data_IF_525518103248
#
_entry.id   IF_525518103248
#
_cell.length_a   1.000
_cell.length_b   1.000
_cell.length_c   1.000
_cell.angle_alpha   90.00
_cell.angle_beta   90.00
_cell.angle_gamma   90.00
#
_symmetry.space_group_name_H-M   'P 1'
#
loop_
_entity.id
_entity.type
_entity.pdbx_description
1 polymer ?
#
# COMPACT_ATOMS: atom_id res chain seq x y z
N UNK A 1 -14.56 2.90 11.68
CA UNK A 1 -13.48 1.98 11.26
C UNK A 1 -12.14 1.86 12.28
N UNK A 2 -11.37 2.98 12.76
CA UNK A 2 -10.33 3.44 13.81
C UNK A 2 -10.15 2.05 14.66
N UNK A 3 -10.79 1.95 15.38
CA UNK A 3 -10.66 0.71 16.38
C UNK A 3 -9.95 -0.73 15.55
N UNK A 4 -10.13 -0.88 14.37
CA UNK A 4 -9.60 -2.37 13.79
C UNK A 4 -8.41 -1.63 13.56
N UNK A 5 -7.86 -0.66 13.88
CA UNK A 5 -6.28 -0.13 13.55
C UNK A 5 -5.47 0.62 14.62
N UNK A 6 -6.17 0.77 15.29
CA UNK A 6 -6.01 1.56 16.88
C UNK A 6 -6.37 0.88 17.62
N UNK A 7 -6.81 -0.60 18.12
CA UNK A 7 -7.40 -1.27 19.52
C UNK A 7 -6.82 -1.01 20.51
N UNK A 8 -7.19 -0.93 21.51
CA UNK A 8 -6.39 -1.16 23.19
C UNK A 8 -6.38 -2.13 23.50
N UNK A 9 -6.98 -3.23 22.94
CA UNK A 9 -6.59 -4.74 23.50
C UNK A 9 -7.11 -5.83 22.65
N UNK A 10 -6.19 -6.79 22.05
CA UNK A 10 -6.35 -8.04 21.38
C UNK A 10 -7.08 -9.05 21.50
N UNK A 11 -7.89 -9.97 21.66
CA UNK A 11 -8.40 -10.91 21.80
C UNK A 11 -7.68 -12.21 20.26
N UNK A 12 -6.88 -12.84 20.87
CA UNK A 12 -6.51 -13.94 19.35
C UNK A 12 -7.19 -15.43 19.63
N UNK A 13 -7.96 -15.82 18.93
CA UNK A 13 -8.62 -16.89 18.85
C UNK A 13 -7.77 -17.93 18.15
N UNK A 14 -7.55 -19.36 18.29
CA UNK A 14 -6.55 -20.14 17.19
C UNK A 14 -5.50 -19.67 17.86
N UNK A 15 -5.31 -19.12 19.00
CA UNK A 15 -3.72 -18.90 19.29
C UNK A 15 -2.87 -20.18 19.29
N UNK A 16 -1.49 -20.30 18.68
CA UNK A 16 -0.79 -21.25 19.35
C UNK A 16 0.50 -21.43 20.46
N UNK A 17 0.95 -22.75 20.65
CA UNK A 17 2.20 -22.69 21.27
C UNK A 17 3.23 -22.80 20.50
N UNK A 18 3.07 -23.29 19.36
CA UNK A 18 4.06 -24.04 18.17
C UNK A 18 4.72 -23.12 17.66
N UNK A 19 5.58 -22.41 17.23
CA UNK A 19 5.82 -21.41 16.74
C UNK A 19 6.26 -21.78 14.84
N UNK A 20 5.68 -20.93 14.42
CA UNK A 20 5.31 -20.65 12.85
C UNK A 20 3.95 -21.38 12.44
N UNK A 21 3.23 -21.34 13.60
CA UNK A 21 1.91 -21.41 13.27
C UNK A 21 1.31 -20.23 13.17
N UNK A 22 -0.04 -19.81 12.14
CA UNK A 22 -0.30 -18.74 11.98
C UNK A 22 -0.93 -17.51 13.13
N UNK A 23 -1.78 -18.37 14.21
CA UNK A 23 -2.50 -18.13 15.94
C UNK A 23 -0.45 -17.88 16.33
N UNK A 24 0.00 -18.72 16.42
CA UNK A 24 1.63 -18.06 17.02
C UNK A 24 2.17 -16.79 16.64
N UNK A 25 2.23 -16.79 15.53
CA UNK A 25 2.85 -15.57 14.81
C UNK A 25 2.20 -14.28 14.64
N UNK A 26 0.89 -14.52 15.14
CA UNK A 26 -0.21 -13.37 15.02
C UNK A 26 0.08 -12.72 16.36
N UNK A 27 0.04 -13.37 17.60
CA UNK A 27 0.31 -13.19 18.95
C UNK A 27 1.61 -12.41 19.17
N UNK A 28 2.63 -13.32 18.74
CA UNK A 28 4.20 -12.17 18.59
C UNK A 28 3.74 -11.50 17.94
N UNK A 29 3.15 -10.61 17.23
CA UNK A 29 3.76 -9.80 16.18
C UNK A 29 2.47 -8.63 16.98
N UNK A 30 1.32 -8.99 17.46
CA UNK A 30 0.24 -7.90 18.32
C UNK A 30 0.96 -7.43 19.68
N UNK A 31 1.97 -8.49 20.28
CA UNK A 31 2.63 -8.32 21.59
C UNK A 31 3.56 -7.26 20.99
N UNK A 32 4.45 -7.52 19.64
CA UNK A 32 5.51 -6.32 19.46
C UNK A 32 5.05 -5.18 19.35
N UNK A 33 3.93 -4.55 19.25
CA UNK A 33 3.49 -3.60 19.23
C UNK A 33 2.73 -2.92 20.81
N UNK A 34 3.26 -3.67 21.61
CA UNK A 34 3.05 -2.80 23.51
C UNK A 34 1.68 -3.43 23.86
N UNK A 35 0.44 -3.61 23.00
CA UNK A 35 -0.83 -3.63 23.54
C UNK A 35 -1.32 -4.62 24.34
N UNK A 36 -2.38 -4.82 24.79
CA UNK A 36 -2.63 -5.85 25.69
C UNK A 36 -2.96 -7.05 24.80
N UNK A 37 -2.55 -8.31 24.91
CA UNK A 37 -2.83 -9.10 24.08
C UNK A 37 -3.81 -10.48 24.76
N UNK A 38 -4.61 -11.01 24.08
CA UNK A 38 -5.01 -12.77 25.04
C UNK A 38 -5.09 -13.46 24.18
N UNK A 39 -3.98 -14.61 24.31
CA UNK A 39 -4.34 -16.05 23.88
C UNK A 39 -5.74 -16.53 24.21
N UNK A 40 -6.62 -17.05 22.86
CA UNK A 40 -7.56 -18.08 23.30
C UNK A 40 -7.47 -19.29 22.60
N UNK A 41 -7.04 -20.17 23.35
CA UNK A 41 -7.06 -21.64 23.07
C UNK A 41 -7.36 -22.89 24.27
N UNK A 42 -8.24 -23.52 23.78
CA UNK A 42 -8.80 -24.43 24.98
C UNK A 42 -7.72 -25.39 25.85
N UNK A 43 -6.53 -25.94 25.63
CA UNK A 43 -5.76 -26.65 25.34
C UNK A 43 -4.38 -26.50 26.65
N UNK A 44 -4.22 -25.05 26.17
CA UNK A 44 -3.25 -23.74 26.28
C UNK A 44 -2.98 -23.63 27.68
N UNK A 45 -2.63 -23.03 28.74
CA UNK A 45 -2.76 -22.68 30.05
C UNK A 45 -2.10 -21.17 29.67
N UNK A 46 -0.79 -20.97 28.92
CA UNK A 46 0.04 -19.98 28.43
C UNK A 46 0.70 -20.40 27.48
N UNK A 47 0.74 -18.87 26.52
CA UNK A 47 1.31 -18.91 25.01
C UNK A 47 2.37 -17.59 25.00
N UNK A 48 3.25 -17.79 24.67
CA UNK A 48 4.45 -16.82 24.92
C UNK A 48 4.12 -15.59 25.77
N UNK A 49 4.49 -16.71 27.30
CA UNK A 49 4.53 -16.18 28.78
C UNK A 49 3.47 -15.00 29.13
N UNK A 50 2.11 -15.12 28.03
CA UNK A 50 1.17 -14.84 28.46
C UNK A 50 -0.28 -15.61 29.02
N UNK A 51 -0.79 -15.07 29.78
CA UNK A 51 -1.82 -16.01 30.30
C UNK A 51 -2.97 -16.17 29.29
N UNK A 52 -3.75 -17.91 28.51
CA UNK A 52 -4.00 -18.33 27.52
C UNK A 52 -5.74 -18.70 28.38
N UNK A 53 -6.20 -17.92 27.76
CA UNK A 53 -7.95 -18.12 28.11
C UNK A 53 -8.52 -19.90 27.31
N UNK A 54 -9.45 -20.23 28.21
CA UNK A 54 -9.85 -21.19 27.13
C UNK A 54 -11.28 -20.77 25.84
N UNK A 55 -11.97 -19.89 26.68
CA UNK A 55 -12.64 -19.42 25.09
C UNK A 55 -12.55 -17.80 25.49
N UNK A 56 -13.06 -16.87 24.81
CA UNK A 56 -12.80 -15.04 24.64
C UNK A 56 -13.97 -14.61 25.98
N UNK A 57 -14.59 -15.46 26.26
CA UNK A 57 -16.07 -14.85 26.97
C UNK A 57 -15.16 -15.15 28.78
N UNK A 58 -13.60 -16.10 28.87
CA UNK A 58 -13.58 -16.19 30.28
C UNK A 58 -12.63 -14.84 30.49
N UNK A 59 -12.01 -14.28 29.25
CA UNK A 59 -11.15 -13.31 29.52
C UNK A 59 -12.14 -12.13 30.60
N UNK A 60 -11.46 -11.51 31.75
CA UNK A 60 -11.94 -11.03 32.30
C UNK A 60 -12.06 -9.07 32.24
N UNK A 61 -10.73 -8.87 30.91
CA UNK A 61 -10.47 -7.62 30.74
C UNK A 61 -11.26 -7.36 29.46
N UNK A 62 -12.18 -5.70 29.15
CA UNK A 62 -12.14 -5.73 27.99
C UNK A 62 -11.14 -5.74 26.76
N UNK A 63 -11.75 -5.97 25.56
CA UNK A 63 -11.83 -6.13 24.61
C UNK A 63 -12.17 -5.64 23.44
N UNK A 64 -11.02 -4.77 22.50
CA UNK A 64 -11.59 -4.00 21.88
C UNK A 64 -11.97 -4.80 20.06
N UNK A 65 -10.91 -5.59 20.01
CA UNK A 65 -10.57 -6.71 18.58
C UNK A 65 -10.59 -7.90 19.05
N UNK A 66 -11.26 -8.60 18.20
CA UNK A 66 -10.83 -10.34 18.01
C UNK A 66 -10.37 -10.52 16.84
N UNK A 67 -8.68 -11.77 16.65
CA UNK A 67 -8.32 -11.91 15.14
C UNK A 67 -8.42 -13.63 15.45
N UNK A 68 -9.27 -13.82 14.19
CA UNK A 68 -9.60 -15.38 14.89
C UNK A 68 -8.30 -16.08 13.35
N UNK A 69 -8.10 -17.19 13.59
CA UNK A 69 -7.00 -18.34 13.06
C UNK A 69 -7.46 -19.48 13.57
N UNK A 70 -8.63 -19.83 13.32
CA UNK A 70 -9.03 -21.43 13.75
C UNK A 70 -10.36 -21.55 11.65
N UNK A 71 -10.81 -22.93 12.22
CA UNK A 71 -11.07 -23.81 11.03
C UNK A 71 -12.40 -22.68 10.87
N UNK A 72 -12.71 -22.88 9.25
CA UNK A 72 -13.90 -21.94 9.12
C UNK A 72 -15.35 -22.34 9.68
N UNK A 73 -15.47 -23.24 9.73
CA UNK A 73 -16.96 -23.91 10.42
C UNK A 73 -17.19 -23.45 11.92
N UNK A 74 -15.66 -23.50 12.35
CA UNK A 74 -15.27 -22.56 14.13
C UNK A 74 -16.25 -21.06 13.89
N UNK A 75 -15.58 -20.42 13.23
CA UNK A 75 -15.67 -18.91 12.85
C UNK A 75 -16.81 -18.65 13.57
N UNK A 76 -17.73 -18.79 12.88
CA UNK A 76 -19.61 -18.34 13.49
C UNK A 76 -20.15 -18.42 14.80
N UNK A 77 -19.11 -19.76 15.38
CA UNK A 77 -19.65 -19.90 16.88
C UNK A 77 -18.19 -19.01 17.63
N UNK A 78 -17.57 -18.69 17.84
CA UNK A 78 -16.30 -17.99 17.58
C UNK A 78 -16.73 -16.46 18.10
N UNK A 79 -17.59 -16.11 16.70
CA UNK A 79 -18.21 -14.91 16.27
C UNK A 79 -19.69 -14.57 17.24
N UNK A 80 -20.25 -15.11 17.51
CA UNK A 80 -20.71 -15.36 18.95
C UNK A 80 -20.67 -15.25 20.21
N UNK A 81 -19.18 -15.79 20.55
CA UNK A 81 -18.61 -15.53 21.71
C UNK A 81 -18.14 -14.46 22.07
N UNK A 82 -17.69 -13.51 20.78
CA UNK A 82 -17.18 -12.18 20.68
C UNK A 82 -18.53 -11.20 20.58
N UNK A 83 -19.60 -12.15 20.24
CA UNK A 83 -20.64 -11.06 20.41
C UNK A 83 -21.16 -10.86 22.10
N UNK A 84 -21.11 -11.85 22.53
CA UNK A 84 -21.51 -12.42 23.74
C UNK A 84 -20.81 -11.63 25.35
N UNK A 85 -19.47 -11.59 24.97
CA UNK A 85 -18.02 -10.75 25.33
C UNK A 85 -18.27 -8.77 25.44
N UNK A 86 -19.13 -9.33 24.23
CA UNK A 86 -18.66 -7.30 23.81
C UNK A 86 -18.50 -7.01 22.78
N UNK A 87 -17.56 -7.62 22.27
CA UNK A 87 -16.37 -7.22 21.10
C UNK A 87 -17.45 -6.72 20.24
N UNK A 88 -17.33 -5.85 19.44
CA UNK A 88 -17.97 -5.66 18.35
C UNK A 88 -17.23 -5.29 17.11
N UNK A 89 -15.46 -5.95 16.77
CA UNK A 89 -14.94 -5.93 15.60
C UNK A 89 -13.85 -7.18 15.72
N UNK A 90 -13.89 -7.97 14.64
CA UNK A 90 -13.38 -9.12 14.55
C UNK A 90 -12.83 -9.27 13.27
N UNK A 91 -11.38 -9.40 12.97
CA UNK A 91 -10.21 -9.54 12.12
C UNK A 91 -10.47 -11.21 11.54
N UNK A 92 -11.07 -11.96 10.45
CA UNK A 92 -11.00 -12.92 10.10
C UNK A 92 -10.26 -13.34 9.53
N UNK A 93 -8.66 -14.06 9.67
CA UNK A 93 -7.61 -14.62 8.97
C UNK A 93 -7.78 -16.06 8.14
N UNK A 94 -8.59 -16.78 8.56
CA UNK A 94 -8.90 -17.90 8.17
C UNK A 94 -9.85 -17.88 6.66
N UNK A 95 -9.27 -18.99 5.72
CA UNK A 95 -10.22 -18.82 4.70
C UNK A 95 -10.76 -20.23 4.74
N UNK A 96 -11.50 -21.38 3.56
CA UNK A 96 -12.39 -21.74 3.80
C UNK A 96 -13.81 -21.61 3.25
N UNK A 97 -14.01 -20.47 2.95
CA UNK A 97 -15.40 -19.53 2.94
C UNK A 97 -15.81 -19.27 1.17
N UNK A 98 -16.44 -18.72 0.94
CA UNK A 98 -17.22 -18.49 -0.81
C UNK A 98 -15.75 -18.64 -1.43
N UNK A 99 -14.22 -18.29 -1.28
CA UNK A 99 -13.50 -18.30 -2.49
C UNK A 99 -13.40 -20.30 -2.34
N UNK A 100 -13.42 -20.80 -1.94
CA UNK A 100 -13.67 -22.24 -1.60
C UNK A 100 -15.06 -23.08 -1.87
N UNK A 101 -16.12 -22.12 -2.15
CA UNK A 101 -17.45 -22.68 -2.65
C UNK A 101 -18.20 -22.74 -1.38
N UNK A 102 -17.79 -22.38 -0.83
CA UNK A 102 -18.87 -22.44 0.93
C UNK A 102 -19.55 -21.03 1.33
N UNK A 103 -20.71 -20.57 0.16
CA UNK A 103 -20.93 -19.57 0.34
C UNK A 103 -21.91 -19.40 1.61
N UNK A 104 -22.75 -20.44 1.61
CA UNK A 104 -23.82 -20.59 3.18
C UNK A 104 -23.00 -20.53 4.04
N UNK A 105 -21.87 -20.84 4.29
CA UNK A 105 -20.90 -20.51 5.70
C UNK A 105 -20.68 -19.48 5.99
N UNK A 106 -20.09 -18.44 4.98
CA UNK A 106 -19.77 -16.90 5.00
C UNK A 106 -21.07 -16.43 5.00
N UNK A 107 -22.29 -16.68 4.59
CA UNK A 107 -23.86 -15.99 4.91
C UNK A 107 -23.76 -16.10 6.45
N UNK A 108 -24.04 -17.65 7.09
CA UNK A 108 -23.70 -17.84 8.41
C UNK A 108 -22.97 -16.96 9.22
N UNK A 109 -21.95 -16.70 9.21
CA UNK A 109 -20.80 -15.79 9.79
C UNK A 109 -21.13 -14.35 9.63
N UNK A 110 -21.90 -14.24 8.77
CA UNK A 110 -22.29 -12.55 8.53
C UNK A 110 -23.79 -12.28 9.17
N UNK A 111 -24.46 -13.18 9.31
CA UNK A 111 -25.44 -13.04 9.81
C UNK A 111 -25.46 -13.41 11.61
N UNK A 112 -24.40 -14.24 11.84
CA UNK A 112 -24.35 -14.18 13.46
C UNK A 112 -23.34 -12.91 13.66
N UNK A 113 -22.55 -12.43 13.21
CA UNK A 113 -21.98 -11.30 13.54
C UNK A 113 -22.88 -9.95 13.71
N UNK A 114 -24.12 -9.59 12.34
CA UNK A 114 -24.94 -9.02 12.55
C UNK A 114 -26.04 -8.61 13.80
N UNK A 115 -26.44 -9.84 14.12
CA UNK A 115 -26.95 -10.47 15.15
C UNK A 115 -26.30 -9.30 16.88
N UNK A 116 -25.41 -9.81 16.54
CA UNK A 116 -24.40 -8.78 17.60
C UNK A 116 -23.38 -7.74 17.27
N UNK A 117 -23.89 -6.73 16.42
CA UNK A 117 -23.63 -5.58 15.84
C UNK A 117 -22.27 -5.60 15.74
N UNK A 118 -21.45 -7.04 15.10
CA UNK A 118 -20.28 -7.13 15.13
C UNK A 118 -20.21 -6.90 13.58
N UNK A 119 -18.90 -5.84 13.38
CA UNK A 119 -17.94 -5.78 11.86
C UNK A 119 -16.85 -6.38 11.53
N UNK A 120 -16.86 -6.99 10.17
CA UNK A 120 -15.82 -8.32 10.21
C UNK A 120 -14.99 -7.34 8.89
N UNK A 121 -13.29 -7.61 9.28
CA UNK A 121 -12.89 -7.25 8.27
C UNK A 121 -12.44 -9.19 7.64
N UNK A 122 -12.64 -8.97 6.43
CA UNK A 122 -12.15 -10.44 5.83
C UNK A 122 -13.26 -11.61 5.61
N UNK A 123 -13.60 -12.57 5.65
CA UNK A 123 -12.50 -13.98 6.13
C UNK A 123 -11.34 -13.92 5.01
N UNK A 124 -10.83 -14.59 5.02
CA UNK A 124 -9.76 -15.23 3.82
C UNK A 124 -9.01 -13.76 3.84
N UNK A 125 -8.31 -13.41 4.68
CA UNK A 125 -7.63 -12.00 4.79
C UNK A 125 -6.11 -12.38 5.46
N UNK A 126 -5.37 -11.22 5.15
CA UNK A 126 -3.96 -11.14 6.31
C UNK A 126 -4.50 -10.36 7.38
N UNK A 127 -5.51 -9.63 7.09
CA UNK A 127 -5.72 -8.57 8.80
C UNK A 127 -5.12 -7.01 7.98
N UNK A 128 -4.96 -6.56 8.91
CA UNK A 128 -4.47 -4.70 9.47
C UNK A 128 -3.44 -4.26 9.80
N UNK A 129 -2.51 -3.29 9.92
CA UNK A 129 -1.76 -2.41 9.72
C UNK A 129 -1.70 -0.76 10.33
N UNK A 130 -0.88 -0.48 11.24
CA UNK A 130 -1.06 1.31 11.69
C UNK A 130 0.13 1.33 11.23
N UNK A 131 0.84 2.43 10.69
CA UNK A 131 2.56 2.32 10.51
C UNK A 131 2.48 3.52 11.61
N UNK A 132 2.25 3.85 12.22
CA UNK A 132 2.31 5.03 13.23
C UNK A 132 2.28 4.10 14.74
N UNK A 133 1.69 3.41 14.88
CA UNK A 133 1.95 2.21 16.30
C UNK A 133 2.49 0.91 15.60
N UNK A 134 2.89 0.68 14.74
CA UNK A 134 3.38 -0.63 14.60
C UNK A 134 2.12 -1.79 14.51
N UNK A 135 1.05 -1.51 15.09
CA UNK A 135 0.18 -2.50 15.10
C UNK A 135 0.00 -3.17 14.10
N UNK A 136 -0.10 -4.56 14.09
CA UNK A 136 -0.38 -5.16 12.80
C UNK A 136 -1.51 -6.75 12.93
N UNK A 137 -2.05 -7.52 12.75
CA UNK A 137 -2.46 -8.73 12.47
C UNK A 137 -2.11 -9.75 11.77
N UNK A 138 -0.58 -9.54 11.22
CA UNK A 138 -0.39 -10.47 10.59
C UNK A 138 0.46 -11.61 10.99
N UNK A 139 0.72 -12.76 10.03
CA UNK A 139 1.30 -13.89 10.47
C UNK A 139 2.68 -14.14 9.76
N UNK A 140 2.89 -13.13 8.90
CA UNK A 140 4.22 -13.29 8.33
C UNK A 140 5.39 -12.61 9.25
N UNK A 141 6.52 -13.95 8.77
CA UNK A 141 8.25 -13.64 9.20
C UNK A 141 8.99 -12.99 8.67
N UNK A 142 9.93 -11.98 9.13
CA UNK A 142 11.30 -11.68 8.70
C UNK A 142 10.50 -10.78 7.51
N UNK A 143 9.73 -10.23 7.74
CA UNK A 143 8.86 -8.87 6.81
C UNK A 143 9.47 -7.48 7.32
N UNK A 144 10.19 -7.17 6.40
CA UNK A 144 10.18 -5.74 6.68
C UNK A 144 9.09 -4.47 6.60
N UNK A 145 8.65 -4.04 8.05
CA UNK A 145 7.43 -3.27 7.82
C UNK A 145 7.96 -1.39 7.04
N UNK A 146 7.04 -0.86 6.53
CA UNK A 146 6.85 0.35 5.96
C UNK A 146 7.37 1.52 7.28
N UNK A 147 7.79 2.66 7.36
CA UNK A 147 7.74 3.47 8.23
C UNK A 147 6.55 4.03 8.02
N UNK A 148 5.94 4.81 9.57
CA UNK A 148 4.90 5.55 9.30
C UNK A 148 4.97 6.64 8.41
N UNK A 149 3.72 7.00 8.23
CA UNK A 149 3.74 7.89 6.85
C UNK A 149 2.14 7.98 6.26
N UNK A 150 1.74 8.33 5.12
CA UNK A 150 0.62 9.32 4.78
C UNK A 150 -0.33 8.16 3.78
N UNK A 151 0.43 7.24 3.82
CA UNK A 151 -0.42 6.41 2.43
C UNK A 151 -1.25 4.95 3.23
N UNK A 152 -2.43 5.39 2.75
CA UNK A 152 -3.31 4.43 3.16
C UNK A 152 -3.70 3.53 1.95
N UNK A 153 -3.55 1.66 2.44
CA UNK A 153 -3.58 0.83 1.41
C UNK A 153 -4.85 0.12 2.30
N UNK A 154 -6.13 -0.29 1.02
CA UNK A 154 -6.95 -1.41 1.19
C UNK A 154 -6.49 -2.74 -0.45
N UNK A 155 -6.43 -3.82 0.04
CA UNK A 155 -6.00 -4.58 -1.12
C UNK A 155 -7.12 -5.95 -0.77
N UNK A 156 -7.67 -6.27 -1.58
CA UNK A 156 -8.50 -7.56 -1.46
C UNK A 156 -7.32 -9.05 -1.62
N UNK A 157 -6.02 -9.16 -2.17
CA UNK A 157 -5.18 -10.34 -2.43
C UNK A 157 -4.39 -9.75 -1.22
N UNK A 158 -4.21 -10.80 -0.09
CA UNK A 158 -3.14 -10.92 1.01
C UNK A 158 -1.40 -10.64 0.36
N UNK A 159 -1.46 -11.43 -0.39
CA UNK A 159 0.06 -11.73 -1.04
C UNK A 159 0.55 -10.34 -1.66
N UNK A 160 -0.66 -9.85 -2.48
CA UNK A 160 0.00 -8.78 -2.95
C UNK A 160 0.25 -7.41 -1.96
N UNK A 161 -0.34 -7.25 -1.38
CA UNK A 161 -0.36 -6.52 -0.15
C UNK A 161 0.82 -6.37 0.98
N UNK A 162 1.18 -7.55 1.31
CA UNK A 162 2.93 -8.22 1.88
C UNK A 162 3.33 -7.51 1.12
N UNK A 163 3.50 -8.23 -0.17
CA UNK A 163 5.01 -7.95 -1.42
C UNK A 163 4.98 -6.28 -1.48
N UNK A 164 4.04 -5.64 -1.52
CA UNK A 164 3.72 -4.33 -1.66
C UNK A 164 4.22 -3.28 -0.26
N UNK A 165 3.52 -3.98 0.65
CA UNK A 165 4.77 -3.27 2.26
C UNK A 165 5.93 -3.63 2.32
N UNK A 166 6.77 -4.74 1.98
CA UNK A 166 7.96 -5.08 1.97
C UNK A 166 8.59 -3.76 0.86
N UNK A 167 7.94 -3.83 -0.24
CA UNK A 167 8.40 -3.08 -1.39
C UNK A 167 8.54 -1.29 -0.69
N UNK A 168 7.57 -0.92 -0.18
CA UNK A 168 7.29 0.61 0.33
C UNK A 168 8.70 0.64 1.53
N UNK A 169 8.63 -0.42 2.56
CA UNK A 169 9.44 -0.01 3.53
C UNK A 169 11.18 0.02 2.58
N UNK A 170 11.63 -0.81 2.08
CA UNK A 170 13.06 -1.13 1.09
C UNK A 170 12.78 0.73 0.34
N UNK A 171 11.88 1.27 0.27
CA UNK A 171 11.89 2.51 -0.73
C UNK A 171 11.30 3.47 0.02
N UNK A 172 11.40 3.59 1.40
CA UNK A 172 11.09 4.92 1.97
C UNK A 172 9.81 5.02 2.19
N UNK A 173 8.87 4.37 1.85
CA UNK A 173 7.28 5.06 1.57
C UNK A 173 6.71 4.61 2.76
N UNK A 174 6.01 5.66 3.46
CA UNK A 174 5.81 5.75 4.91
C UNK A 174 4.43 5.27 4.65
N UNK A 175 3.67 4.55 5.71
CA UNK A 175 2.09 3.94 5.67
C UNK A 175 1.42 4.49 6.81
N UNK A 176 -0.07 4.97 6.39
CA UNK A 176 -0.73 5.37 7.27
C UNK A 176 -1.21 4.12 8.40
N UNK A 177 -2.31 3.67 7.59
CA UNK A 177 -3.52 2.66 7.39
C UNK A 177 -3.04 1.36 6.49
N UNK A 178 -2.93 0.14 6.93
CA UNK A 178 -3.14 -0.71 6.06
C UNK A 178 -4.31 -2.39 5.94
N UNK A 179 -5.21 -2.25 5.16
CA UNK A 179 -6.04 -3.51 5.25
C UNK A 179 -6.74 -4.78 3.84
N UNK A 180 -5.85 -5.48 4.52
CA UNK A 180 -6.55 -6.55 3.80
C UNK A 180 -7.71 -7.25 4.21
N UNK A 181 -8.80 -7.19 3.16
CA UNK A 181 -9.87 -7.32 3.39
C UNK A 181 -10.58 -8.77 2.69
N UNK A 182 -9.61 -9.03 2.23
CA UNK A 182 -10.16 -10.79 1.93
C UNK A 182 -11.64 -11.00 1.34
N UNK A 183 -12.28 -11.74 1.61
CA UNK A 183 -13.60 -12.04 0.93
C UNK A 183 -14.61 -10.95 0.39
N UNK A 184 -14.31 -9.66 1.32
CA UNK A 184 -14.82 -8.17 1.33
C UNK A 184 -16.58 -8.92 2.38
N UNK A 185 -17.03 -9.99 3.19
CA UNK A 185 -18.23 -10.71 3.50
C UNK A 185 -18.87 -9.91 4.44
N UNK A 186 -18.41 -8.21 5.31
CA UNK A 186 -19.23 -7.05 5.62
C UNK A 186 -18.48 -6.24 5.37
N UNK A 187 -17.06 -5.80 6.31
CA UNK A 187 -16.27 -4.38 5.64
C UNK A 187 -16.00 -4.88 4.21
N UNK A 188 -16.23 -3.28 3.49
CA UNK A 188 -15.80 -3.53 2.06
C UNK A 188 -14.97 -1.97 1.64
N UNK A 189 -14.67 -1.73 0.38
CA UNK A 189 -13.65 -0.94 0.05
C UNK A 189 -14.74 0.18 -0.07
N UNK A 190 -16.32 0.06 0.25
CA UNK A 190 -16.42 1.65 0.18
C UNK A 190 -16.44 2.16 1.92
N UNK A 191 -16.75 0.99 3.08
CA UNK A 191 -15.70 1.15 4.15
C UNK A 191 -14.93 1.77 4.91
N UNK A 192 -14.07 1.53 3.75
CA UNK A 192 -12.46 1.64 4.17
C UNK A 192 -12.19 2.81 3.39
N UNK A 193 -12.36 3.39 2.44
CA UNK A 193 -12.54 4.20 1.50
C UNK A 193 -13.16 5.84 2.32
N UNK A 194 -14.13 5.26 3.05
CA UNK A 194 -15.04 6.66 3.95
C UNK A 194 -14.05 6.83 4.80
N UNK A 195 -13.76 5.57 5.80
CA UNK A 195 -12.50 6.06 7.05
C UNK A 195 -10.82 6.54 6.55
N UNK A 196 -10.69 6.07 5.08
CA UNK A 196 -9.49 6.90 4.66
C UNK A 196 -9.49 8.37 3.76
N UNK A 197 -10.41 8.90 3.24
CA UNK A 197 -11.04 9.69 3.45
C UNK A 197 -11.57 10.54 4.52
N UNK A 198 -12.04 10.42 5.29
CA UNK A 198 -11.65 11.03 6.37
C UNK A 198 -10.75 11.37 7.37
N UNK A 199 -9.73 10.48 7.48
CA UNK A 199 -8.81 10.27 8.26
C UNK A 199 -7.31 11.62 7.92
N UNK A 200 -6.82 12.61 8.65
CA UNK A 200 -6.30 13.49 8.29
C UNK A 200 -5.17 12.96 8.16
N UNK A 201 -4.87 11.59 8.82
CA UNK A 201 -3.23 11.58 8.29
C UNK A 201 -3.38 10.84 6.74
N UNK A 202 -4.23 10.75 6.06
CA UNK A 202 -4.00 9.85 4.94
C UNK A 202 -4.26 10.56 4.24
N UNK A 203 -3.39 10.79 3.10
CA UNK A 203 -3.31 12.18 2.09
C UNK A 203 -3.36 11.11 0.94
N UNK A 204 -3.07 9.40 0.51
CA UNK A 204 -2.84 9.32 -0.64
C UNK A 204 -3.61 7.32 -0.09
N UNK A 205 -4.64 7.21 -0.90
CA UNK A 205 -5.03 5.76 -0.91
C UNK A 205 -4.61 5.24 -1.92
N UNK A 206 -4.12 3.91 -1.44
CA UNK A 206 -3.90 2.99 -2.70
C UNK A 206 -4.90 1.63 -2.28
N UNK A 207 -5.64 1.00 -3.93
CA UNK A 207 -6.43 0.30 -3.94
C UNK A 207 -6.00 -0.75 -4.98
N UNK A 208 -5.79 -2.02 -4.50
CA UNK A 208 -5.90 -3.49 -5.10
C UNK A 208 -6.90 -4.07 -5.29
N UNK A 209 -7.78 -4.10 -5.95
CA UNK A 209 -8.83 -5.04 -6.26
C UNK A 209 -8.88 -6.31 -8.09
N UNK A 210 -9.29 -6.83 -6.98
CA UNK A 210 -9.85 -8.18 -8.03
C UNK A 210 -11.82 -8.35 -8.85
N UNK A 211 -12.59 -7.72 -7.94
CA UNK A 211 -13.83 -7.04 -8.28
C UNK A 211 -14.03 -5.74 -7.07
N UNK A 212 -15.13 -5.18 -8.12
CA UNK A 212 -14.96 -3.92 -7.29
C UNK A 212 -17.00 -3.53 -7.55
N UNK A 213 -17.53 -2.87 -6.68
CA UNK A 213 -18.77 -2.50 -6.56
C UNK A 213 -19.21 -1.04 -7.27
N UNK A 214 -20.33 -1.10 -7.70
CA UNK A 214 -20.25 0.55 -8.29
C UNK A 214 -20.81 2.22 -7.59
N UNK A 215 -20.81 0.94 -6.27
CA UNK A 215 -21.04 1.88 -4.46
C UNK A 215 -19.41 2.77 -4.70
N UNK A 216 -18.42 2.28 -4.71
CA UNK A 216 -17.14 2.81 -4.50
C UNK A 216 -16.86 4.08 -5.55
N UNK A 217 -17.72 3.72 -6.86
CA UNK A 217 -17.62 5.53 -7.61
C UNK A 217 -18.91 6.23 -7.28
N UNK A 218 -19.87 5.98 -6.14
CA UNK A 218 -20.60 6.77 -5.66
C UNK A 218 -20.40 7.86 -4.38
N UNK A 219 -19.03 7.27 -3.84
CA UNK A 219 -18.18 8.15 -2.65
C UNK A 219 -17.48 9.50 -3.73
N UNK A 220 -17.20 10.17 -2.56
CA UNK A 220 -16.98 11.30 -3.14
C UNK A 220 -14.94 11.09 -2.99
N UNK A 221 -14.38 11.43 -4.03
CA UNK A 221 -12.87 11.35 -3.42
C UNK A 221 -11.99 12.71 -3.40
N UNK A 222 -11.86 13.35 -2.15
CA UNK A 222 -11.09 14.06 -2.16
C UNK A 222 -9.25 14.27 -1.83
N UNK A 223 -9.36 13.29 -2.10
CA UNK A 223 -7.70 12.62 -1.63
C UNK A 223 -7.08 11.91 -3.06
N UNK A 224 -6.25 11.95 -3.73
CA UNK A 224 -5.30 10.91 -4.70
C UNK A 224 -5.80 9.48 -4.53
N UNK A 225 -6.78 8.81 -5.27
CA UNK A 225 -7.14 7.38 -5.21
C UNK A 225 -5.99 6.70 -5.96
N UNK A 226 -5.46 5.68 -6.07
CA UNK A 226 -4.51 4.97 -7.24
C UNK A 226 -4.70 4.11 -6.77
N UNK A 227 -5.42 3.12 -7.99
CA UNK A 227 -5.90 1.86 -8.01
C UNK A 227 -5.85 1.02 -9.24
N UNK A 228 -5.24 -0.44 -9.20
CA UNK A 228 -4.86 -1.27 -9.52
C UNK A 228 -5.60 -2.29 -9.78
N UNK A 229 -6.11 -2.65 -10.98
CA UNK A 229 -7.25 -3.78 -10.82
C UNK A 229 -6.55 -5.00 -11.81
N UNK A 230 -6.59 -5.94 -10.85
CA UNK A 230 -6.32 -7.19 -11.32
C UNK A 230 -7.64 -7.87 -12.35
N UNK A 231 -7.20 -8.91 -12.99
CA UNK A 231 -8.13 -9.77 -14.03
C UNK A 231 -8.59 -8.33 -15.23
N UNK A 232 -7.27 -7.58 -16.02
CA UNK A 232 -7.35 -6.96 -17.31
C UNK A 232 -7.93 -7.75 -18.43
N UNK A 233 -7.13 -9.01 -18.34
CA UNK A 233 -7.64 -9.88 -19.98
C UNK A 233 -8.73 -10.88 -19.29
N UNK A 234 -9.07 -11.46 -20.20
CA UNK A 234 -10.40 -12.98 -19.68
C UNK A 234 -9.73 -13.91 -19.29
N UNK A 235 -7.88 -13.83 -19.85
CA UNK A 235 -7.55 -15.16 -18.69
C UNK A 235 -7.57 -14.53 -17.12
N UNK A 236 -7.14 -13.29 -16.84
CA UNK A 236 -6.89 -12.67 -15.97
C UNK A 236 -7.94 -13.18 -14.86
N UNK A 237 -9.14 -12.65 -15.80
CA UNK A 237 -10.82 -12.35 -14.76
C UNK A 237 -11.07 -13.62 -14.78
N UNK A 238 -10.64 -14.83 -15.67
CA UNK A 238 -11.47 -16.19 -15.38
C UNK A 238 -10.20 -16.23 -13.95
N UNK A 239 -8.92 -16.07 -13.48
CA UNK A 239 -8.39 -16.40 -12.29
C UNK A 239 -8.59 -15.81 -11.44
N UNK A 240 -8.90 -14.44 -11.56
CA UNK A 240 -9.45 -13.63 -10.55
C UNK A 240 -10.86 -14.37 -9.87
N UNK A 241 -12.34 -14.92 -10.53
CA UNK A 241 -13.14 -15.27 -10.22
C UNK A 241 -13.20 -16.42 -9.76
N UNK A 242 -11.94 -17.25 -10.02
CA UNK A 242 -11.84 -18.82 -9.05
C UNK A 242 -11.50 -18.47 -7.81
N UNK A 243 -10.75 -17.17 -7.36
CA UNK A 243 -10.20 -16.49 -6.12
C UNK A 243 -11.33 -16.31 -5.04
N UNK A 244 -12.25 -15.51 -6.14
CA UNK A 244 -13.06 -14.10 -5.37
C UNK A 244 -14.41 -15.30 -5.47
N UNK A 245 -14.80 -15.73 -6.12
CA UNK A 245 -16.15 -16.41 -6.24
C UNK A 245 -17.39 -14.91 -7.00
N UNK A 246 -17.08 -13.95 -7.18
CA UNK A 246 -17.27 -12.95 -7.50
C UNK A 246 -17.79 -13.01 -9.11
N UNK A 247 -18.49 -12.64 -9.96
CA UNK A 247 -18.51 -12.03 -11.49
C UNK A 247 -17.46 -11.01 -11.37
N UNK A 248 -17.01 -11.52 -12.53
CA UNK A 248 -15.45 -9.83 -13.10
C UNK A 248 -16.28 -8.60 -13.85
N UNK A 249 -16.20 -7.54 -12.75
CA UNK A 249 -16.11 -6.44 -13.51
C UNK A 249 -15.93 -5.89 -14.81
N UNK A 250 -16.26 -5.67 -15.99
CA UNK A 250 -15.46 -5.20 -16.97
C UNK A 250 -14.61 -4.05 -17.20
N UNK A 251 -13.42 -4.32 -17.42
CA UNK A 251 -12.08 -3.73 -16.90
C UNK A 251 -11.96 -2.20 -17.85
N UNK A 252 -12.73 -2.31 -19.04
CA UNK A 252 -13.10 -1.01 -19.82
C UNK A 252 -13.88 -0.34 -19.32
N UNK A 253 -15.08 -0.96 -18.48
CA UNK A 253 -16.20 -0.12 -18.00
C UNK A 253 -15.24 0.23 -16.53
N UNK A 254 -14.54 -0.21 -15.78
CA UNK A 254 -13.98 0.10 -14.67
C UNK A 254 -12.83 1.42 -15.06
N UNK A 255 -11.94 0.94 -15.97
CA UNK A 255 -11.12 2.16 -16.04
C UNK A 255 -11.76 3.21 -16.81
N UNK A 256 -13.36 3.71 -17.28
CA UNK A 256 -13.92 4.42 -17.68
C UNK A 256 -14.62 5.42 -16.49
N UNK A 257 -15.00 4.57 -15.49
CA UNK A 257 -15.46 4.79 -14.24
C UNK A 257 -14.48 5.55 -13.51
N UNK A 258 -13.29 4.79 -13.63
CA UNK A 258 -12.26 5.98 -12.67
C UNK A 258 -11.79 7.35 -13.14
N UNK A 259 -11.48 7.23 -14.59
CA UNK A 259 -11.44 8.60 -15.50
C UNK A 259 -12.59 9.18 -15.20
N UNK A 260 -14.01 8.94 -14.77
CA UNK A 260 -15.02 9.93 -14.49
C UNK A 260 -14.95 10.34 -13.17
N UNK A 261 -14.34 9.57 -12.34
CA UNK A 261 -14.27 9.84 -10.64
C UNK A 261 -13.40 10.51 -10.55
N UNK A 262 -12.31 10.77 -11.32
CA UNK A 262 -10.63 11.05 -10.52
C UNK A 262 -10.06 10.35 -9.98
N UNK A 263 -9.85 8.92 -10.28
CA UNK A 263 -9.69 8.05 -9.51
C UNK A 263 -7.95 7.88 -10.70
N UNK A 264 -6.80 7.62 -10.02
CA UNK A 264 -5.52 7.76 -10.53
C UNK A 264 -5.58 5.93 -11.14
N UNK A 265 -5.75 5.60 -12.68
CA UNK A 265 -5.79 4.11 -12.67
C UNK A 265 -3.97 3.65 -13.32
N UNK A 266 -3.74 2.67 -12.53
CA UNK A 266 -2.69 2.38 -13.50
C UNK A 266 -3.31 0.83 -14.03
N UNK A 267 -2.64 0.98 -15.37
CA UNK A 267 -2.30 -0.69 -16.06
C UNK A 267 -1.60 -1.53 -15.45
N UNK A 268 -0.79 -1.10 -15.21
CA UNK A 268 0.05 -2.22 -14.15
C UNK A 268 0.82 -2.11 -12.61
N UNK A 269 1.59 -3.39 -11.96
CA UNK A 269 2.53 -3.13 -11.09
C UNK A 269 3.12 -1.99 -10.74
N UNK A 270 3.87 -1.88 -11.76
CA UNK A 270 5.41 -0.71 -11.87
C UNK A 270 4.83 0.66 -12.12
N UNK A 271 3.57 1.02 -12.78
CA UNK A 271 3.26 1.92 -12.58
C UNK A 271 2.24 2.30 -11.61
N UNK A 272 1.54 1.32 -11.14
CA UNK A 272 0.78 1.37 -9.67
C UNK A 272 1.52 1.84 -8.43
N UNK A 273 2.79 1.35 -8.17
CA UNK A 273 4.53 1.32 -7.83
C UNK A 273 5.18 3.03 -7.76
N UNK A 274 5.13 3.31 -9.17
CA UNK A 274 5.40 4.57 -9.38
C UNK A 274 4.63 5.67 -9.48
N UNK A 275 3.42 5.85 -9.35
CA UNK A 275 2.31 6.47 -9.03
C UNK A 275 2.24 7.01 -7.09
N UNK A 276 2.23 5.49 -6.66
CA UNK A 276 2.65 6.00 -5.18
C UNK A 276 3.83 6.74 -4.80
N UNK A 277 5.17 6.28 -4.86
CA UNK A 277 6.31 6.30 -4.66
C UNK A 277 6.09 7.95 -4.90
N UNK A 278 5.96 8.49 -6.14
CA UNK A 278 5.71 9.95 -6.59
C UNK A 278 5.54 10.69 -5.38
N UNK A 279 3.79 10.70 -5.44
CA UNK A 279 2.85 11.20 -4.00
C UNK A 279 3.23 10.98 -3.04
N UNK A 280 4.27 9.84 -2.49
CA UNK A 280 3.90 9.95 -0.99
C UNK A 280 5.45 10.69 -0.69
N UNK A 281 6.43 10.52 -1.55
CA UNK A 281 7.66 11.07 -1.23
C UNK A 281 7.79 12.69 -1.74
N UNK A 282 7.25 12.97 -2.53
CA UNK A 282 7.04 14.58 -3.13
C UNK A 282 5.75 15.16 -3.09
N UNK A 283 4.54 14.53 -3.40
CA UNK A 283 3.19 14.99 -3.24
C UNK A 283 2.83 15.22 -4.64
N UNK A 284 1.87 16.16 -5.02
CA UNK A 284 1.49 16.59 -5.72
C UNK A 284 2.38 17.37 -7.03
N UNK A 285 2.81 17.01 -7.89
CA UNK A 285 3.70 18.14 -8.98
C UNK A 285 2.51 19.63 -9.32
N UNK A 286 3.77 20.15 -9.02
CA UNK A 286 3.12 21.87 -9.06
C UNK A 286 2.92 22.04 -10.52
N UNK A 287 2.93 21.37 -11.72
CA UNK A 287 2.33 21.22 -12.92
C UNK A 287 2.98 20.46 -13.63
N UNK A 288 2.90 20.42 -14.99
CA UNK A 288 3.24 19.12 -16.19
C UNK A 288 4.46 19.86 -16.84
N UNK A 289 5.23 20.86 -16.78
CA UNK A 289 6.45 21.03 -17.52
C UNK A 289 7.63 19.91 -17.13
N UNK A 290 8.61 19.57 -17.91
CA UNK A 290 9.47 19.04 -17.72
C UNK A 290 10.58 19.56 -18.11
N UNK A 291 11.68 19.26 -17.61
CA UNK A 291 13.10 19.73 -17.84
C UNK A 291 13.67 17.68 -17.53
N UNK A 292 14.89 18.18 -18.41
CA UNK A 292 15.77 16.92 -18.38
C UNK A 292 16.92 17.41 -18.03
N UNK A 293 17.78 16.60 -17.34
CA UNK A 293 19.24 17.20 -16.62
C UNK A 293 20.01 15.70 -16.39
N UNK A 294 21.61 15.54 -17.22
CA UNK A 294 21.89 14.13 -17.00
C UNK A 294 23.37 14.42 -17.15
N UNK A 295 23.86 13.96 -16.89
CA UNK A 295 25.51 13.47 -17.02
C UNK A 295 26.14 12.56 -18.27
N UNK A 296 25.01 11.56 -18.64
CA UNK A 296 25.13 10.50 -19.52
C UNK A 296 24.02 10.70 -20.45
N UNK A 297 23.82 10.75 -21.71
CA UNK A 297 22.89 10.91 -22.50
C UNK A 297 21.74 9.57 -22.62
N UNK A 298 22.62 8.55 -22.37
CA UNK A 298 21.23 7.54 -22.76
C UNK A 298 20.07 7.45 -21.91
N UNK A 299 20.13 7.09 -20.67
CA UNK A 299 19.10 7.33 -19.68
C UNK A 299 17.86 8.50 -20.37
N UNK A 300 18.15 9.53 -20.28
CA UNK A 300 17.74 10.95 -20.81
C UNK A 300 16.88 10.79 -22.27
N UNK A 301 18.03 10.41 -23.15
CA UNK A 301 16.85 10.11 -24.60
C UNK A 301 16.29 8.87 -24.15
N UNK A 302 16.30 8.08 -23.21
CA UNK A 302 15.20 6.92 -23.06
C UNK A 302 13.76 7.69 -22.89
N UNK A 303 14.15 8.79 -21.83
CA UNK A 303 13.53 9.35 -20.81
C UNK A 303 12.44 10.31 -22.00
N UNK A 304 13.44 11.07 -23.02
CA UNK A 304 12.71 11.21 -24.18
C UNK A 304 11.62 10.78 -24.63
N UNK A 305 11.45 9.08 -25.71
CA UNK A 305 10.87 8.79 -26.04
C UNK A 305 9.59 8.21 -25.45
N UNK A 306 9.67 8.14 -24.14
CA UNK A 306 8.66 7.92 -23.63
C UNK A 306 7.40 9.33 -22.80
N UNK A 307 8.25 10.33 -23.31
CA UNK A 307 8.13 11.75 -23.03
C UNK A 307 7.37 12.37 -24.11
N UNK A 308 7.66 11.38 -25.26
CA UNK A 308 7.04 11.69 -26.72
C UNK A 308 5.90 11.45 -26.82
N UNK A 309 5.36 9.88 -26.05
CA UNK A 309 4.09 9.08 -26.16
C UNK A 309 3.00 9.88 -24.80
N UNK A 310 4.00 10.60 -24.22
CA UNK A 310 2.97 11.14 -22.98
C UNK A 310 1.99 12.07 -23.37
N UNK A 311 1.05 11.83 -22.87
CA UNK A 311 -0.51 12.91 -23.79
C UNK A 311 -0.60 14.43 -22.57
N UNK A 312 0.22 13.89 -21.58
CA UNK A 312 -0.34 15.13 -20.24
C UNK A 312 0.87 15.61 -19.67
N UNK A 313 1.76 15.22 -20.40
CA UNK A 313 3.23 15.95 -19.49
C UNK A 313 3.91 16.97 -21.12
N UNK A 314 4.52 18.20 -20.60
CA UNK A 314 5.19 19.02 -21.73
C UNK A 314 6.47 18.86 -21.57
N UNK A 315 7.63 18.25 -22.86
CA UNK A 315 8.86 18.85 -22.43
C UNK A 315 9.38 20.60 -22.63
N UNK A 316 9.46 21.02 -21.97
CA UNK A 316 10.32 22.41 -21.21
C UNK A 316 11.76 22.94 -21.94
N UNK A 317 11.50 22.72 -23.09
CA UNK A 317 13.01 22.93 -23.65
C UNK A 317 13.86 21.90 -24.14
N UNK A 318 15.02 21.99 -24.35
CA UNK A 318 15.89 20.79 -24.71
C UNK A 318 16.69 20.02 -23.35
N UNK A 319 16.95 18.63 -23.86
CA UNK A 319 17.54 17.96 -22.93
C UNK A 319 18.92 18.80 -22.31
N UNK A 320 19.46 18.52 -21.91
CA UNK A 320 20.96 19.64 -20.72
C UNK A 320 21.49 18.17 -20.36
N UNK A 321 22.52 17.88 -21.30
CA UNK A 321 23.46 17.16 -21.24
C UNK A 321 24.58 18.13 -20.70
N UNK A 322 25.22 17.82 -19.65
CA UNK A 322 25.95 18.13 -18.41
C UNK A 322 27.68 17.33 -19.33
N UNK A 323 27.18 15.82 -19.65
CA UNK A 323 29.17 15.05 -19.65
C UNK A 323 28.68 14.89 -18.47
N UNK A 324 29.71 13.05 -19.60
CA UNK A 324 30.46 12.31 -18.07
C UNK A 324 31.18 13.15 -16.80
N UNK A 325 32.00 14.41 -17.18
CA UNK A 325 32.73 14.79 -16.58
C UNK A 325 31.86 15.75 -15.61
N UNK A 326 30.31 16.21 -15.35
CA UNK A 326 29.46 16.96 -14.52
C UNK A 326 30.10 16.39 -13.15
N UNK A 327 29.94 17.53 -12.70
CA UNK A 327 30.29 17.42 -10.80
C UNK A 327 28.88 17.70 -10.18
N UNK A 328 28.34 18.01 -9.28
CA UNK A 328 27.55 18.35 -8.56
C UNK A 328 27.47 19.70 -8.90
N UNK A 329 28.34 20.63 -8.53
CA UNK A 329 28.44 22.58 -8.92
C UNK A 329 27.38 22.44 -10.40
N UNK A 330 27.89 21.69 -11.56
CA UNK A 330 27.17 21.92 -12.86
C UNK A 330 25.58 21.36 -12.59
N UNK A 331 25.24 20.32 -12.10
CA UNK A 331 23.82 19.72 -12.13
C UNK A 331 23.06 20.98 -11.38
N UNK A 332 24.11 21.35 -10.40
CA UNK A 332 23.11 22.34 -9.12
C UNK A 332 22.70 23.76 -10.55
N UNK A 333 23.73 24.36 -11.12
CA UNK A 333 23.76 25.60 -11.73
C UNK A 333 22.67 25.33 -12.82
N UNK A 334 22.26 24.05 -13.28
CA UNK A 334 21.54 23.47 -14.72
C UNK A 334 20.06 23.40 -13.71
N UNK A 335 20.32 23.06 -12.57
CA UNK A 335 18.54 23.03 -12.04
C UNK A 335 18.39 24.58 -11.60
N UNK A 336 19.25 25.36 -10.87
CA UNK A 336 19.13 27.09 -11.02
C UNK A 336 18.15 27.22 -11.98
N UNK A 337 19.07 27.06 -13.22
CA UNK A 337 18.51 27.91 -14.73
C UNK A 337 17.14 27.28 -15.04
N UNK A 338 16.45 26.42 -14.48
CA UNK A 338 15.35 25.49 -15.09
C UNK A 338 14.36 25.63 -14.75
N UNK A 339 13.68 25.85 -15.33
CA UNK A 339 11.82 26.38 -15.05
C UNK A 339 10.64 26.10 -15.23
N UNK A 340 11.01 24.57 -15.28
CA UNK A 340 10.05 23.65 -15.51
C UNK A 340 9.50 23.24 -13.93
N UNK A 341 7.73 22.66 -14.25
CA UNK A 341 7.30 22.26 -12.74
C UNK A 341 8.13 21.43 -12.05
N UNK A 342 8.31 19.89 -12.95
CA UNK A 342 9.43 18.76 -12.76
C UNK A 342 10.80 18.92 -13.05
N UNK A 343 12.04 18.58 -12.65
CA UNK A 343 13.11 18.20 -13.06
C UNK A 343 13.40 16.77 -12.65
N UNK A 344 13.70 16.40 -14.31
CA UNK A 344 14.15 14.84 -14.15
C UNK A 344 15.79 14.59 -14.43
N UNK A 345 16.12 14.25 -13.53
CA UNK A 345 17.54 14.32 -13.01
C UNK A 345 18.35 12.71 -13.39
N UNK A 346 18.95 12.79 -14.52
CA UNK A 346 19.30 11.28 -14.62
C UNK A 346 20.68 11.29 -14.41
N UNK A 347 21.28 10.27 -13.52
CA UNK A 347 22.38 10.21 -13.05
C UNK A 347 23.65 9.08 -13.59
N UNK A 348 24.52 9.29 -13.88
CA UNK A 348 25.49 8.25 -14.13
C UNK A 348 26.34 8.25 -12.61
N UNK A 349 26.04 7.49 -11.31
CA UNK A 349 26.23 8.51 -10.07
C UNK A 349 28.29 7.61 -9.74
N UNK A 350 28.37 6.63 -11.33
CA UNK A 350 29.47 6.02 -10.77
C UNK A 350 30.89 6.96 -11.60
N UNK A 351 30.37 8.18 -12.49
CA UNK A 351 31.18 8.48 -12.77
C UNK A 351 32.27 9.61 -12.12
N UNK A 352 33.54 9.20 -12.33
CA UNK A 352 34.15 9.77 -10.60
C UNK A 352 33.83 11.26 -10.34
N UNK A 353 33.91 12.40 -11.14
CA UNK A 353 33.93 13.74 -10.64
C UNK A 353 32.38 13.37 -9.77
N UNK A 354 31.86 13.62 -10.32
CA UNK A 354 30.30 13.14 -9.33
C UNK A 354 30.26 12.49 -8.44
N UNK A 355 30.97 11.28 -8.90
CA UNK A 355 31.00 10.24 -7.55
C UNK A 355 31.72 10.65 -6.22
N UNK A 356 32.42 12.11 -6.78
CA UNK A 356 33.44 12.70 -5.17
C UNK A 356 33.10 13.65 -5.01
N UNK A 357 31.81 14.07 -5.37
CA UNK A 357 31.29 15.46 -5.10
C UNK A 357 29.56 15.01 -4.56
N UNK A 358 29.01 13.57 -4.06
CA UNK A 358 27.69 13.63 -3.66
C UNK A 358 26.74 13.56 -2.85
N UNK A 359 28.06 14.36 -2.07
CA UNK A 359 27.56 15.06 -0.46
C UNK A 359 27.00 16.21 -0.58
N UNK A 360 27.79 17.28 -1.71
CA UNK A 360 27.39 18.44 -2.57
C UNK A 360 26.36 18.42 -3.21
N UNK A 361 26.22 17.53 -3.99
CA UNK A 361 24.25 17.18 -4.45
C UNK A 361 23.71 17.06 -3.97
N UNK A 362 23.75 16.21 -3.05
CA UNK A 362 22.48 15.68 -1.74
C UNK A 362 21.94 17.18 -1.08
N UNK A 363 23.01 17.63 -0.26
CA UNK A 363 23.07 19.20 0.27
C UNK A 363 22.28 20.39 -0.38
N UNK A 364 22.70 19.99 -1.27
CA UNK A 364 22.40 21.13 -3.13
C UNK A 364 20.49 20.68 -3.18
N UNK A 365 20.46 19.66 -3.20
CA UNK A 365 19.41 18.67 -3.75
C UNK A 365 17.61 19.49 -2.66
N UNK A 366 18.96 18.79 -0.86
CA UNK A 366 17.59 19.23 -0.17
C UNK A 366 17.33 20.86 0.20
N UNK A 367 18.36 21.67 -0.11
CA UNK A 367 17.85 23.19 -0.17
C UNK A 367 16.89 23.92 -1.03
N UNK A 368 16.78 22.90 -2.36
CA UNK A 368 16.12 23.61 -3.05
C UNK A 368 14.40 22.78 -3.09
N UNK A 369 13.53 23.94 -2.86
CA UNK A 369 12.34 23.41 -3.28
C UNK A 369 11.79 23.48 -4.48
N UNK A 370 12.12 22.26 -5.47
CA UNK A 370 11.58 21.85 -6.36
C UNK A 370 11.30 20.62 -6.37
N UNK A 371 10.05 19.93 -7.20
CA UNK A 371 9.93 19.05 -7.93
C UNK A 371 10.68 17.89 -8.60
N UNK A 372 12.39 17.10 -7.63
CA UNK A 372 13.02 16.37 -8.39
C UNK A 372 11.93 14.99 -8.49
N UNK A 373 12.32 13.96 -10.03
CA UNK A 373 12.23 12.78 -9.91
C UNK A 373 13.91 12.46 -10.63
N UNK A 374 14.66 11.48 -9.56
CA UNK A 374 15.38 10.69 -10.02
C UNK A 374 15.50 9.56 -11.25
N UNK A 375 16.32 9.50 -12.08
CA UNK A 375 16.36 8.26 -12.99
C UNK A 375 18.04 7.72 -12.57
N UNK A 376 18.41 6.62 -12.33
CA UNK A 376 19.90 5.72 -12.19
C UNK A 376 19.53 4.52 -12.51
N UNK A 377 20.69 4.56 -13.40
CA UNK A 377 20.65 2.35 -14.13
C UNK A 377 22.32 2.19 -13.17
N UNK A 378 22.09 0.76 -13.18
CA UNK A 378 23.00 0.00 -12.45
C UNK A 378 22.91 -0.95 -11.49
N UNK A 379 24.03 -1.31 -11.02
CA UNK A 379 23.80 -2.01 -9.80
C UNK A 379 24.14 -1.43 -8.58
N UNK A 380 24.79 -2.22 -7.43
CA UNK A 380 24.73 -1.39 -5.81
C UNK A 380 24.99 -0.39 -5.37
N UNK A 381 26.22 0.13 -5.92
CA UNK A 381 26.37 1.33 -5.97
C UNK A 381 25.07 2.43 -6.03
N UNK A 382 24.84 2.88 -7.30
CA UNK A 382 23.81 3.19 -7.69
C UNK A 382 22.15 3.10 -7.34
N UNK A 383 22.03 2.18 -6.63
CA UNK A 383 21.01 1.34 -5.58
C UNK A 383 20.82 2.22 -4.88
N UNK A 384 22.24 2.20 -3.78
CA UNK A 384 22.42 3.09 -2.57
C UNK A 384 22.61 4.24 -2.78
N UNK A 385 22.24 5.16 -4.16
CA UNK A 385 22.25 6.49 -4.03
C UNK A 385 20.83 6.44 -4.49
N UNK A 386 20.20 5.73 -5.06
CA UNK A 386 18.40 6.11 -5.17
C UNK A 386 17.68 6.06 -3.96
N UNK A 387 18.61 5.40 -3.09
CA UNK A 387 17.82 4.82 -1.43
C UNK A 387 18.07 5.75 -0.79
N UNK A 388 19.06 6.44 -0.70
CA UNK A 388 19.41 7.85 -0.20
C UNK A 388 18.82 8.97 -0.25
N UNK A 389 18.69 8.70 -2.31
CA UNK A 389 17.16 10.10 -3.01
C UNK A 389 16.52 9.88 -2.43
N UNK A 390 16.17 8.64 -2.08
CA UNK A 390 14.07 8.17 -1.39
C UNK A 390 14.09 8.97 -0.10
N UNK A 391 15.31 8.64 0.91
CA UNK A 391 15.31 8.56 2.14
C UNK A 391 15.36 10.51 2.26
N UNK A 392 15.36 11.18 1.51
CA UNK A 392 15.04 12.74 1.36
C UNK A 392 14.23 13.01 0.91
N UNK A 393 13.13 12.18 0.31
CA UNK A 393 11.94 12.30 -0.63
C UNK A 393 12.16 12.58 -1.95
N UNK A 394 13.04 12.13 -2.62
CA UNK A 394 13.49 11.95 -3.76
C UNK A 394 13.28 10.85 -4.73
N UNK A 395 11.55 10.54 -5.39
CA UNK A 395 11.33 9.51 -5.93
C UNK A 395 13.12 9.22 -6.93
N UNK A 396 13.02 7.99 -7.00
CA UNK A 396 14.46 7.93 -7.84
C UNK A 396 13.58 6.58 -8.87
N UNK A 397 13.86 6.38 -9.56
CA UNK A 397 13.61 4.75 -10.65
C UNK A 397 14.73 4.70 -11.68
N UNK A 398 14.59 3.21 -11.82
CA UNK A 398 15.86 2.06 -12.40
C UNK A 398 15.29 2.83 -14.27
N UNK A 399 13.95 2.62 -14.31
CA UNK A 399 13.67 2.28 -16.00
C UNK A 399 12.82 3.76 -16.11
N UNK A 400 12.81 4.34 -16.86
CA UNK A 400 12.68 5.45 -17.15
C UNK A 400 10.95 5.71 -17.33
N UNK A 401 10.83 4.82 -18.37
CA UNK A 401 9.13 4.55 -18.51
C UNK A 401 8.53 4.40 -17.19
N UNK A 402 8.73 3.95 -15.91
CA UNK A 402 7.91 3.57 -14.72
C UNK A 402 7.71 5.01 -14.43
N UNK A 403 8.85 5.95 -14.60
CA UNK A 403 8.59 7.27 -13.87
C UNK A 403 7.45 8.11 -14.92
N UNK A 404 8.14 7.74 -16.07
CA UNK A 404 7.44 9.20 -16.76
C UNK A 404 5.93 8.62 -17.16
N UNK A 405 5.62 7.29 -17.00
CA UNK A 405 3.96 6.43 -16.86
C UNK A 405 3.35 6.81 -15.45
N UNK A 406 4.09 6.97 -14.99
CA UNK A 406 3.49 7.90 -13.20
C UNK A 406 3.10 8.96 -13.09
N UNK A 407 4.24 9.72 -13.57
CA UNK A 407 3.77 11.36 -13.80
C UNK A 407 2.69 11.38 -15.18
N UNK A 408 2.83 10.66 -15.97
CA UNK A 408 1.53 11.01 -16.87
C UNK A 408 -0.01 11.10 -16.25
N UNK A 409 -0.12 9.57 -15.36
CA UNK A 409 -0.98 9.51 -15.06
C UNK A 409 -1.60 10.21 -13.64
N UNK A 410 -0.87 11.04 -13.32
CA UNK A 410 -0.97 12.11 -11.89
C UNK A 410 -1.28 13.29 -12.80
N UNK A 411 -0.54 13.58 -13.52
CA UNK A 411 -0.85 14.61 -14.59
C UNK A 411 -1.97 14.67 -15.09
N UNK A 412 -2.69 13.58 -15.98
CA UNK A 412 -3.91 13.26 -15.97
C UNK A 412 -5.01 13.69 -14.92
N UNK A 413 -4.72 12.99 -13.94
CA UNK A 413 -5.57 13.71 -12.63
C UNK A 413 -5.66 15.13 -12.25
N UNK A 414 -4.61 15.83 -12.14
CA UNK A 414 -4.23 17.22 -11.89
C UNK A 414 -5.07 18.81 -12.90
N UNK A 415 -5.40 17.81 -14.56
CA UNK A 415 -5.94 18.38 -15.28
C UNK A 415 -7.39 18.62 -15.13
N UNK A 416 -8.37 18.05 -14.49
CA UNK A 416 -9.51 17.74 -13.55
C UNK A 416 -10.30 18.90 -13.00
N UNK A 417 -11.14 19.80 -13.28
CA UNK A 417 -11.54 21.08 -12.39
C UNK A 417 -12.11 20.79 -11.29
#
# INVERSE_FOLDING_TARGET
MEHFFNPKSVAVIGASSTKGKIGYEIVANIAGSGIPVFPVNPHRDTILGKRCYKSVEEIPEEVDLAVLAIDAEKCAPAVEQCGRKGIRRVVIISGGFRETGNEELEQELVATARKYGIRIIGPNCIGVFNGTTGFNTFFQRHMELPPPGTVSIMTQSGTFGIALLEKFAREHIGVNHFASYGNRADVNEVDLLAHFEDDSATRIIAVYVEDMGRDFFSRKFTKPVVVLKAGRSRLGQKAASLHTGAMATDYAIFKGACRQKRVIFADDFQEFFGIIKILALRGTPPGRSIAIITNGAGPGVLACDFLDSARHLEVSGDMVDLTGSATADDYLRAIDESTADIIILTFVFQDAPLAETLETLYEGLRTRNRFFVALAMGGTFPEEQMSTLASMGIPAFEEPGVAIRALNAIAMHLLRP
#
